data_IF_323108363891
#
_entry.id   IF_323108363891
#
_cell.length_a   1.000
_cell.length_b   1.000
_cell.length_c   1.000
_cell.angle_alpha   90.00
_cell.angle_beta   90.00
_cell.angle_gamma   90.00
#
_symmetry.space_group_name_H-M   'P 1'
#
loop_
_entity.id
_entity.type
_entity.pdbx_description
1 polymer ?
#
# COMPACT_ATOMS: atom_id res chain seq x y z
N UNK A 1 -8.36 -11.24 -14.67
CA UNK A 1 -6.88 -10.83 -14.57
C UNK A 1 -6.94 -9.29 -13.83
N UNK A 2 -5.71 -8.58 -13.10
CA UNK A 2 -5.64 -7.71 -12.68
C UNK A 2 -4.69 -6.90 -14.19
N UNK A 3 -5.06 -5.62 -14.26
CA UNK A 3 -4.32 -4.88 -15.22
C UNK A 3 -3.21 -3.20 -14.63
N UNK A 4 -2.16 -3.28 -15.11
CA UNK A 4 -1.23 -2.83 -14.54
C UNK A 4 -1.40 -1.29 -15.72
N UNK A 5 -1.43 -0.13 -15.34
CA UNK A 5 -0.97 1.45 -16.12
C UNK A 5 -0.48 1.61 -15.43
N UNK A 6 0.81 2.25 -16.91
CA UNK A 6 1.73 2.57 -16.30
C UNK A 6 2.40 3.76 -17.51
N UNK A 7 2.46 4.86 -16.91
CA UNK A 7 2.94 6.30 -17.57
C UNK A 7 4.28 6.39 -16.87
N UNK A 8 4.91 6.93 -18.13
CA UNK A 8 6.76 7.01 -18.21
C UNK A 8 6.99 8.00 -19.25
N UNK A 9 7.84 9.11 -18.74
CA UNK A 9 8.95 9.75 -20.46
C UNK A 9 9.14 8.92 -21.28
N UNK A 10 9.52 7.77 -21.48
CA UNK A 10 9.72 7.11 -22.60
C UNK A 10 8.74 6.75 -23.43
N UNK A 11 7.40 6.44 -22.82
CA UNK A 11 5.84 6.40 -23.74
C UNK A 11 5.51 8.03 -24.11
N UNK A 12 5.53 8.83 -23.13
CA UNK A 12 4.85 9.76 -23.56
C UNK A 12 5.96 11.12 -22.39
N UNK A 13 6.75 11.60 -23.31
CA UNK A 13 7.63 12.66 -22.57
C UNK A 13 7.24 13.83 -22.16
N UNK A 14 5.75 14.15 -22.45
CA UNK A 14 5.12 15.40 -22.49
C UNK A 14 4.25 15.01 -21.24
N UNK A 15 3.86 13.79 -20.89
CA UNK A 15 2.79 13.16 -19.99
C UNK A 15 3.45 12.64 -19.53
N UNK A 16 4.56 11.89 -18.76
CA UNK A 16 5.54 10.89 -17.52
C UNK A 16 4.70 10.53 -16.80
N UNK A 17 3.38 11.27 -16.30
CA UNK A 17 2.37 10.79 -15.19
C UNK A 17 1.30 11.13 -15.69
N UNK A 18 0.07 10.05 -14.88
CA UNK A 18 -1.06 9.91 -14.91
C UNK A 18 -1.87 11.70 -14.06
N UNK A 19 -2.01 12.51 -14.73
CA UNK A 19 -2.36 13.69 -14.32
C UNK A 19 -4.21 13.92 -14.12
N UNK A 20 -4.46 13.32 -13.16
CA UNK A 20 -5.96 13.48 -12.56
C UNK A 20 -6.29 12.92 -11.36
N UNK A 21 -6.94 13.65 -10.27
CA UNK A 21 -7.83 13.36 -9.55
C UNK A 21 -8.96 11.78 -9.43
N UNK A 22 -7.83 10.60 -9.46
CA UNK A 22 -8.38 9.60 -9.49
C UNK A 22 -9.11 9.32 -8.16
N UNK A 23 -8.61 9.58 -6.82
CA UNK A 23 -8.86 9.73 -5.86
C UNK A 23 -8.72 11.04 -5.02
N UNK A 24 -10.51 11.13 -4.67
CA UNK A 24 -10.51 11.42 -3.62
C UNK A 24 -10.12 11.97 -2.03
N UNK A 25 -10.23 12.86 -1.83
CA UNK A 25 -10.11 12.68 0.31
C UNK A 25 -10.61 11.30 0.62
N UNK A 26 -12.13 11.28 -0.02
CA UNK A 26 -13.22 9.94 0.76
C UNK A 26 -12.68 8.70 0.30
N UNK A 27 -11.88 9.00 -1.03
CA UNK A 27 -11.48 7.35 -1.51
C UNK A 27 -9.53 7.24 -1.32
N UNK A 28 -9.26 7.89 -0.46
CA UNK A 28 -7.91 7.33 -0.15
C UNK A 28 -6.98 8.11 -1.24
N UNK A 29 -7.44 9.28 -1.60
CA UNK A 29 -6.54 10.28 -2.34
C UNK A 29 -5.25 10.48 -1.65
N UNK A 30 -3.69 10.63 -1.90
CA UNK A 30 -2.76 11.23 -1.38
C UNK A 30 -3.06 12.95 -1.65
N UNK A 31 -3.77 13.84 -1.07
CA UNK A 31 -4.33 14.58 -1.32
C UNK A 31 -2.70 15.71 -1.61
N UNK A 32 -1.78 15.46 -1.57
CA UNK A 32 -0.42 16.26 -2.10
C UNK A 32 0.14 15.78 -3.28
N UNK A 33 -0.98 15.15 -4.04
CA UNK A 33 -0.35 15.14 -5.52
C UNK A 33 -1.35 14.39 -6.24
N UNK A 34 -1.81 14.87 -7.45
CA UNK A 34 -3.05 14.68 -8.24
C UNK A 34 -2.10 13.71 -9.33
N UNK A 35 -0.97 13.51 -9.39
CA UNK A 35 0.41 12.70 -10.21
C UNK A 35 0.45 11.25 -10.01
N UNK A 36 0.15 10.24 -10.69
CA UNK A 36 0.35 9.02 -10.42
C UNK A 36 1.45 8.53 -11.51
N UNK A 37 2.63 7.40 -11.50
CA UNK A 37 3.26 6.91 -12.44
C UNK A 37 2.45 5.66 -12.81
N UNK A 38 1.79 4.66 -11.86
CA UNK A 38 1.74 3.76 -11.74
C UNK A 38 -0.07 3.64 -10.97
N UNK A 39 -0.89 3.06 -11.72
CA UNK A 39 -2.64 2.54 -11.50
C UNK A 39 -2.71 1.13 -11.57
N UNK A 40 -3.49 0.40 -10.87
CA UNK A 40 -3.76 -0.88 -11.09
C UNK A 40 -5.35 -1.41 -10.96
N UNK A 41 -6.38 -1.69 -12.14
CA UNK A 41 -6.76 -1.98 -12.04
C UNK A 41 -7.03 -3.78 -11.65
N UNK A 42 -7.78 -3.71 -10.37
CA UNK A 42 -8.00 -4.93 -9.93
C UNK A 42 -9.52 -5.51 -10.26
N UNK A 43 -8.78 -7.17 -9.95
CA UNK A 43 -10.08 -7.62 -10.16
C UNK A 43 -11.08 -7.90 -9.00
N UNK A 44 -10.85 -7.47 -8.24
CA UNK A 44 -11.23 -7.85 -6.31
C UNK A 44 -10.61 -8.88 -5.76
N UNK A 45 -9.49 -9.62 -6.41
CA UNK A 45 -8.73 -11.05 -5.84
C UNK A 45 -9.45 -12.08 -5.09
N UNK A 46 -9.52 -12.23 -4.18
CA UNK A 46 -10.06 -13.05 -2.84
C UNK A 46 -11.46 -12.95 -2.86
N UNK A 47 -12.10 -11.56 -3.19
CA UNK A 47 -13.61 -10.87 -3.12
C UNK A 47 -14.65 -10.83 -4.59
N UNK A 48 -13.75 -11.63 -5.53
CA UNK A 48 -14.35 -11.65 -6.97
C UNK A 48 -15.54 -12.23 -6.72
N UNK A 49 -15.59 -12.64 -6.27
CA UNK A 49 -17.30 -13.85 -5.88
C UNK A 49 -17.82 -13.72 -5.25
N UNK A 50 -17.68 -12.19 -4.20
CA UNK A 50 -18.12 -11.66 -2.93
C UNK A 50 -19.05 -10.15 -3.34
N UNK A 51 -18.40 -9.48 -3.03
CA UNK A 51 -18.97 -7.83 -2.76
C UNK A 51 -18.09 -7.15 -3.60
N UNK A 52 -16.64 -7.42 -3.97
CA UNK A 52 -15.86 -6.55 -4.79
C UNK A 52 -15.52 -5.05 -4.15
N UNK A 53 -15.74 -4.72 -2.87
CA UNK A 53 -15.47 -3.41 -2.40
C UNK A 53 -14.70 -3.90 -0.99
N UNK A 54 -14.41 -4.74 -0.15
CA UNK A 54 -14.22 -5.21 0.37
C UNK A 54 -12.38 -4.41 0.90
N UNK A 55 -11.72 -4.14 -0.26
CA UNK A 55 -10.67 -3.55 -0.22
C UNK A 55 -10.96 -2.32 -0.24
N UNK A 56 -11.94 -1.14 -0.48
CA UNK A 56 -12.51 0.04 -0.51
C UNK A 56 -12.61 0.39 0.74
N UNK A 57 -13.00 -0.53 1.81
CA UNK A 57 -13.68 -0.74 3.00
C UNK A 57 -12.59 -0.78 4.08
N UNK A 58 -11.59 -1.70 3.63
CA UNK A 58 -10.62 -1.95 5.01
C UNK A 58 -9.99 -0.50 4.40
N UNK A 59 -9.74 -0.02 3.08
CA UNK A 59 -8.29 0.91 3.40
C UNK A 59 -9.11 2.61 3.22
N UNK A 60 -10.57 2.13 3.62
CA UNK A 60 -11.02 3.28 4.28
C UNK A 60 -11.34 3.81 5.46
N UNK A 61 -11.15 2.78 5.93
CA UNK A 61 -11.30 2.33 7.47
C UNK A 61 -9.88 2.71 8.41
N UNK A 62 -9.09 1.99 7.39
CA UNK A 62 -7.57 1.60 7.96
C UNK A 62 -6.97 3.21 7.92
N UNK A 63 -7.14 4.16 7.27
CA UNK A 63 -6.89 5.22 6.73
C UNK A 63 -8.01 6.68 7.85
N UNK A 64 -9.02 6.32 7.77
CA UNK A 64 -9.95 6.77 8.94
C UNK A 64 -9.22 6.97 10.52
N UNK A 65 -8.78 5.89 10.92
CA UNK A 65 -7.58 5.43 12.24
C UNK A 65 -6.19 5.88 11.81
N UNK A 66 -5.62 6.65 10.65
CA UNK A 66 -4.50 7.07 10.71
C UNK A 66 -3.42 6.89 9.88
N UNK A 67 -3.74 5.66 9.41
CA UNK A 67 -2.76 4.80 8.57
C UNK A 67 -2.73 4.65 6.80
N UNK A 68 -1.28 4.99 6.38
CA UNK A 68 -1.29 5.14 5.18
C UNK A 68 -1.69 4.23 4.23
N UNK A 69 -2.78 4.77 3.50
CA UNK A 69 -3.17 3.49 2.70
C UNK A 69 -3.45 4.03 1.24
N UNK A 70 -3.27 2.88 -0.16
CA UNK A 70 -3.39 3.31 -1.37
C UNK A 70 -4.42 3.73 -1.36
N UNK A 71 -4.82 4.68 -2.43
CA UNK A 71 -5.47 5.34 -2.81
C UNK A 71 -6.94 4.02 -3.78
N UNK A 72 -8.24 3.93 -3.52
CA UNK A 72 -9.15 2.78 -4.41
C UNK A 72 -10.07 3.19 -4.04
N UNK A 73 -10.91 2.77 -5.58
CA UNK A 73 -12.33 3.11 -5.91
C UNK A 73 -12.82 2.21 -6.76
N UNK A 74 -13.78 1.77 -6.98
CA UNK A 74 -14.57 1.03 -7.70
C UNK A 74 -14.77 1.83 -9.20
N UNK A 75 -14.94 1.29 -10.49
CA UNK A 75 -15.23 1.73 -11.26
C UNK A 75 -15.92 0.51 -11.97
N UNK A 76 -16.36 0.86 -13.63
CA UNK A 76 -16.71 -0.32 -14.79
C UNK A 76 -15.80 0.37 -15.74
N UNK A 77 -14.88 -1.03 -16.50
CA UNK A 77 -14.19 -1.15 -17.30
C UNK A 77 -15.30 -1.68 -18.85
N UNK A 78 -14.40 -0.40 -19.63
CA UNK A 78 -14.63 -0.93 -21.09
C UNK A 78 -13.33 -1.26 -21.44
N UNK A 79 -13.19 -2.14 -22.34
CA UNK A 79 -12.15 -2.68 -23.26
C UNK A 79 -12.38 -2.28 -25.07
N UNK A 80 -11.93 -1.95 -25.86
CA UNK A 80 -12.14 -1.57 -26.75
C UNK A 80 -13.61 -1.41 -27.20
N UNK A 81 -14.24 -0.61 -26.25
CA UNK A 81 -15.57 -0.25 -26.54
C UNK A 81 -16.79 -1.23 -25.69
N UNK A 82 -16.74 -2.48 -25.57
CA UNK A 82 -17.05 -3.68 -24.97
C UNK A 82 -16.97 -3.56 -23.47
N UNK A 83 -18.24 -3.76 -22.80
CA UNK A 83 -18.24 -3.52 -21.07
C UNK A 83 -17.73 -5.33 -20.93
N UNK A 84 -16.36 -5.03 -20.13
CA UNK A 84 -15.63 -5.93 -19.47
C UNK A 84 -16.00 -6.42 -17.91
N UNK A 85 -16.49 -5.61 -17.05
CA UNK A 85 -17.18 -5.99 -16.10
C UNK A 85 -16.69 -4.86 -14.77
N UNK A 86 -16.55 -4.86 -13.66
CA UNK A 86 -16.32 -4.13 -12.34
C UNK A 86 -14.76 -4.34 -11.92
N UNK A 87 -14.28 -3.39 -11.63
CA UNK A 87 -12.86 -3.12 -11.23
C UNK A 87 -12.75 -2.19 -10.20
N UNK A 88 -11.85 -2.51 -9.58
CA UNK A 88 -11.19 -1.38 -8.58
C UNK A 88 -10.19 -0.71 -9.24
N UNK A 89 -9.93 0.42 -9.26
CA UNK A 89 -9.13 0.86 -9.65
C UNK A 89 -8.20 1.59 -8.25
N UNK A 90 -6.92 0.81 -8.35
CA UNK A 90 -6.22 1.03 -7.22
C UNK A 90 -4.72 2.18 -7.31
N UNK A 91 -4.10 2.72 -6.49
CA UNK A 91 -2.97 3.09 -6.29
C UNK A 91 -1.89 2.02 -6.36
N UNK A 92 -1.05 2.01 -7.26
CA UNK A 92 0.32 1.38 -6.80
C UNK A 92 1.36 1.81 -5.89
N UNK A 93 1.44 0.91 -4.79
CA UNK A 93 2.14 1.03 -3.80
C UNK A 93 4.04 1.52 -4.32
N UNK A 94 4.34 2.38 -3.65
CA UNK A 94 5.40 2.73 -4.80
C UNK A 94 6.31 3.25 -3.91
N UNK A 95 7.95 3.28 -3.53
CA UNK A 95 8.70 3.85 -2.66
C UNK A 95 8.53 5.63 -2.40
N UNK A 96 7.87 6.01 -4.38
CA UNK A 96 7.88 7.52 -4.57
C UNK A 96 6.40 7.99 -3.52
N UNK A 97 5.30 7.02 -3.45
CA UNK A 97 3.63 7.38 -2.31
C UNK A 97 3.93 7.30 -1.55
N UNK A 98 4.79 6.51 -1.00
CA UNK A 98 5.03 6.37 0.76
C UNK A 98 6.15 7.78 0.75
N UNK A 99 7.06 7.75 -0.26
CA UNK A 99 7.89 9.13 0.26
C UNK A 99 7.27 10.27 0.36
N UNK A 100 6.04 10.51 -0.77
CA UNK A 100 5.03 11.63 -0.65
C UNK A 100 4.24 11.52 0.63
N UNK A 101 4.01 10.15 1.33
CA UNK A 101 3.08 10.68 2.31
C UNK A 101 3.44 11.03 3.34
N UNK A 102 5.11 10.65 3.62
CA UNK A 102 5.64 11.07 4.53
C UNK A 102 6.65 12.34 4.91
N UNK A 103 6.95 13.04 3.65
CA UNK A 103 7.24 14.15 3.23
C UNK A 103 8.83 13.68 2.82
N UNK A 104 9.22 12.52 2.58
CA UNK A 104 10.27 12.56 2.45
C UNK A 104 10.89 12.59 0.54
N UNK A 105 12.14 11.91 1.00
CA UNK A 105 12.68 11.74 -0.31
C UNK A 105 12.87 10.54 -1.23
N UNK A 106 12.16 10.14 -2.31
CA UNK A 106 11.86 8.98 -2.69
C UNK A 106 12.95 7.50 -2.75
N UNK A 107 14.81 8.41 -2.38
CA UNK A 107 16.02 7.50 -2.63
C UNK A 107 15.92 7.48 -0.98
N UNK A 108 15.59 7.74 0.11
CA UNK A 108 15.17 7.60 1.35
C UNK A 108 14.84 6.39 2.04
N UNK A 109 13.63 5.72 1.09
CA UNK A 109 12.66 5.17 1.26
C UNK A 109 13.48 4.04 0.86
N UNK A 110 13.14 2.84 1.70
CA UNK A 110 13.49 1.72 1.81
C UNK A 110 12.38 0.63 1.98
N UNK A 111 12.02 0.00 0.35
CA UNK A 111 10.94 -0.95 0.79
C UNK A 111 11.22 -2.56 1.21
N UNK A 112 10.59 -3.11 1.99
CA UNK A 112 11.04 -4.60 2.26
C UNK A 112 10.11 -5.51 2.26
N UNK A 113 9.74 -6.21 1.43
CA UNK A 113 9.09 -7.44 1.57
C UNK A 113 9.66 -8.88 2.10
N UNK A 114 8.61 -9.34 2.89
CA UNK A 114 9.04 -10.87 3.78
C UNK A 114 9.88 -11.90 3.04
N UNK A 115 9.65 -11.86 1.83
CA UNK A 115 10.57 -12.95 1.01
C UNK A 115 12.16 -12.38 0.75
N UNK A 116 12.35 -11.31 1.41
CA UNK A 116 13.66 -10.74 0.84
C UNK A 116 14.37 -10.19 2.03
N UNK A 117 14.56 -11.19 2.68
CA UNK A 117 15.34 -10.93 4.37
C UNK A 117 16.39 -10.51 4.36
N UNK A 118 17.09 -10.59 3.24
CA UNK A 118 18.70 -10.57 3.22
C UNK A 118 19.00 -9.01 2.45
N UNK A 119 18.06 -8.13 2.62
CA UNK A 119 18.63 -6.63 2.37
C UNK A 119 18.93 -5.65 3.55
N UNK A 120 20.32 -5.37 3.53
CA UNK A 120 21.32 -5.23 4.62
C UNK A 120 21.02 -4.31 5.66
N UNK A 121 19.92 -3.42 5.40
CA UNK A 121 19.00 -2.91 6.39
C UNK A 121 17.99 -3.22 7.55
N UNK A 122 17.38 -3.92 6.88
CA UNK A 122 16.12 -4.18 7.60
C UNK A 122 16.36 -5.64 8.09
N UNK A 123 17.11 -6.41 7.61
CA UNK A 123 17.54 -7.60 8.11
C UNK A 123 18.38 -7.92 9.39
N UNK A 124 18.53 -6.60 10.06
CA UNK A 124 18.95 -6.50 10.91
C UNK A 124 17.84 -6.23 12.13
N UNK A 125 16.86 -5.51 11.53
CA UNK A 125 15.01 -5.12 12.37
C UNK A 125 14.39 -6.54 12.67
N UNK A 126 14.14 -7.00 11.45
CA UNK A 126 13.77 -8.15 11.34
C UNK A 126 14.12 -9.29 12.29
N UNK A 127 15.95 -9.49 12.23
CA UNK A 127 16.46 -10.45 13.42
C UNK A 127 16.15 -9.45 14.78
N UNK A 128 15.86 -8.09 14.68
CA UNK A 128 15.34 -7.41 16.45
C UNK A 128 14.31 -8.67 16.76
N UNK A 129 13.23 -8.03 15.88
CA UNK A 129 11.72 -8.66 16.04
C UNK A 129 11.68 -9.95 16.52
N UNK A 130 12.75 -11.14 15.93
CA UNK A 130 12.42 -12.08 16.77
C UNK A 130 13.81 -12.59 17.86
N UNK A 131 14.20 -11.26 18.44
CA UNK A 131 15.01 -12.05 19.78
C UNK A 131 13.48 -11.75 20.60
N UNK A 132 14.07 -11.73 21.89
CA UNK A 132 13.58 -12.07 23.50
C UNK A 132 13.32 -10.24 23.52
N UNK A 133 11.60 -9.95 23.82
CA UNK A 133 11.02 -8.91 23.82
C UNK A 133 11.14 -8.75 25.29
N UNK A 134 11.51 -9.97 26.09
CA UNK A 134 11.37 -9.58 27.50
C UNK A 134 12.91 -8.55 28.01
N UNK A 135 13.84 -8.74 27.34
CA UNK A 135 14.70 -8.00 27.96
C UNK A 135 14.63 -6.44 27.31
N UNK A 136 14.47 -5.61 28.13
CA UNK A 136 14.81 -4.49 27.98
C UNK A 136 15.32 -3.39 27.25
N UNK A 137 16.44 -3.42 27.03
CA UNK A 137 17.39 -3.21 26.22
C UNK A 137 17.36 -3.53 24.62
N UNK A 138 16.26 -5.04 24.27
CA UNK A 138 16.00 -4.97 22.96
C UNK A 138 14.40 -4.26 22.70
N UNK A 139 13.88 -4.23 23.54
CA UNK A 139 12.60 -3.38 23.47
C UNK A 139 13.02 -2.51 23.51
N UNK A 140 13.69 -1.42 24.02
CA UNK A 140 14.10 -0.08 23.50
C UNK A 140 14.96 0.02 22.33
N UNK A 141 15.81 -0.77 21.78
CA UNK A 141 16.28 -0.69 20.52
C UNK A 141 15.10 -1.14 19.17
N UNK A 142 14.60 -1.66 19.20
CA UNK A 142 12.93 -1.89 18.37
C UNK A 142 12.46 -0.59 18.63
N UNK A 143 11.76 -0.11 19.41
CA UNK A 143 10.84 0.97 19.81
C UNK A 143 11.39 2.36 19.09
N UNK A 144 13.00 2.50 19.06
CA UNK A 144 14.12 3.44 18.21
C UNK A 144 13.87 3.02 16.91
N UNK A 145 13.72 2.24 16.61
CA UNK A 145 13.73 1.66 15.31
C UNK A 145 12.18 1.54 14.17
N UNK A 146 11.07 1.37 14.85
CA UNK A 146 9.92 1.48 13.78
C UNK A 146 8.80 2.09 15.09
N UNK A 147 8.07 2.73 13.94
CA UNK A 147 6.85 3.61 14.46
C UNK A 147 5.86 2.41 15.31
N UNK A 148 6.38 1.90 16.86
CA UNK A 148 5.25 1.21 17.43
C UNK A 148 3.71 1.29 17.54
N UNK A 149 3.13 2.48 17.07
CA UNK A 149 1.88 3.30 17.07
C UNK A 149 1.14 2.68 15.54
N UNK A 150 2.24 2.83 14.39
CA UNK A 150 1.84 2.51 13.23
C UNK A 150 1.77 0.99 13.15
N UNK A 151 2.38 0.26 13.95
CA UNK A 151 2.85 -1.06 13.84
C UNK A 151 1.52 -1.76 14.77
N UNK A 152 1.45 -1.28 15.67
CA UNK A 152 0.12 -1.58 16.59
C UNK A 152 -1.57 -1.26 16.23
N UNK A 153 -1.87 -0.31 15.14
CA UNK A 153 -2.77 -0.19 14.39
C UNK A 153 -2.66 -1.15 13.40
N UNK A 154 -1.56 -1.29 12.50
CA UNK A 154 -1.57 -2.00 11.57
C UNK A 154 -2.40 -3.59 11.98
N UNK A 155 -1.93 -4.24 13.35
CA UNK A 155 -2.05 -4.91 13.80
C UNK A 155 -3.64 -5.54 14.27
N UNK A 156 -4.40 -4.47 15.08
CA UNK A 156 -5.28 -4.17 15.54
C UNK A 156 -6.40 -3.69 13.97
N UNK A 157 -6.28 -3.30 13.06
CA UNK A 157 -6.74 -3.91 11.70
C UNK A 157 -6.74 -4.94 10.73
N UNK A 158 -5.44 -5.96 11.07
CA UNK A 158 -5.49 -7.09 10.09
C UNK A 158 -6.23 -7.89 11.79
N UNK A 159 -6.47 -7.95 12.45
CA UNK A 159 -7.21 -8.85 13.46
C UNK A 159 -8.78 -8.40 13.14
N UNK A 160 -8.84 -7.10 13.29
CA UNK A 160 -10.79 -6.44 13.41
C UNK A 160 -11.15 -6.60 11.68
N UNK A 161 -10.43 -6.91 10.82
CA UNK A 161 -10.78 -6.97 9.26
C UNK A 161 -10.64 -8.25 8.86
N UNK A 162 -10.52 -9.20 9.77
CA UNK A 162 -9.91 -10.82 9.56
C UNK A 162 -9.16 -11.17 8.03
N UNK A 163 -7.43 -10.85 8.20
CA UNK A 163 -6.73 -10.66 7.11
C UNK A 163 -6.11 -11.93 7.15
N UNK A 164 -6.71 -12.84 6.43
CA UNK A 164 -6.32 -13.99 6.84
C UNK A 164 -4.90 -14.43 6.37
N UNK A 165 -4.26 -13.57 5.70
CA UNK A 165 -3.24 -14.11 5.35
C UNK A 165 -2.08 -13.83 6.10
N UNK A 166 -2.21 -12.43 6.68
CA UNK A 166 -1.43 -11.91 7.78
C UNK A 166 -1.22 -13.03 9.47
N UNK A 167 -0.32 -13.04 9.56
CA UNK A 167 0.74 -12.58 9.40
C UNK A 167 2.01 -13.03 8.41
N UNK A 168 1.64 -14.39 7.74
CA UNK A 168 2.59 -15.11 6.95
C UNK A 168 2.83 -14.36 5.28
N UNK A 169 2.09 -13.75 5.05
CA UNK A 169 2.06 -12.91 3.56
C UNK A 169 1.41 -11.82 3.20
N UNK A 170 1.77 -11.18 2.47
CA UNK A 170 0.97 -9.77 1.67
C UNK A 170 1.30 -8.62 2.66
N UNK A 171 2.39 -8.22 3.37
CA UNK A 171 3.00 -7.31 4.27
C UNK A 171 4.01 -6.63 3.55
N UNK A 172 3.72 -5.28 3.59
CA UNK A 172 5.00 -4.46 3.23
C UNK A 172 5.80 -3.74 4.77
N UNK A 173 7.27 -3.17 4.87
CA UNK A 173 7.10 -2.17 5.37
C UNK A 173 8.52 -1.49 4.75
N UNK A 174 8.16 -0.17 4.78
CA UNK A 174 9.19 0.79 4.52
C UNK A 174 9.75 1.69 5.38
#
# INVERSE_FOLDING_TARGET
KSIKLISSSEYDPDHPTFEYDFFDADMGGNTTGQSYNRLVLRNGGSDHEGTMIKWNVVSRLARESGMICAGARPGILFLNGEYYGIIQLQEKYTAYNVASAVGAQKNDIEKYEPNEVNSSRFGGYYNQLHQDLNDPQRQASLESAVDMENLLQYYAASVIMDNIDWPSHNYLSW
#
